data_IF_674643490867
#
_entry.id   IF_674643490867
#
_cell.length_a   1.000
_cell.length_b   1.000
_cell.length_c   1.000
_cell.angle_alpha   90.00
_cell.angle_beta   90.00
_cell.angle_gamma   90.00
#
_symmetry.space_group_name_H-M   'P 1'
#
loop_
_entity.id
_entity.type
_entity.pdbx_description
1 polymer ?
#
# COMPACT_ATOMS: atom_id res chain seq x y z
N UNK A 1 47.56 -21.77 -26.58
CA UNK A 1 45.80 -22.37 -26.74
C UNK A 1 45.24 -21.54 -25.38
N UNK A 2 44.41 -20.99 -25.23
CA UNK A 2 43.63 -20.25 -24.45
C UNK A 2 42.38 -21.08 -24.72
N UNK A 3 42.05 -21.40 -23.88
CA UNK A 3 40.52 -22.31 -23.72
C UNK A 3 39.62 -21.49 -23.33
N UNK A 4 38.82 -21.19 -24.32
CA UNK A 4 37.24 -20.39 -24.36
C UNK A 4 36.53 -20.98 -23.26
N UNK A 5 36.44 -20.45 -21.97
CA UNK A 5 35.49 -20.73 -21.28
C UNK A 5 33.81 -20.71 -21.52
N UNK A 6 33.10 -22.08 -21.64
CA UNK A 6 31.74 -22.19 -22.50
C UNK A 6 30.93 -21.23 -22.11
N UNK A 7 30.24 -20.87 -22.31
CA UNK A 7 29.19 -19.71 -22.07
C UNK A 7 27.84 -20.50 -21.45
N UNK A 8 27.37 -19.99 -20.51
CA UNK A 8 26.30 -20.81 -19.67
C UNK A 8 25.25 -21.65 -20.88
N UNK A 9 25.00 -22.91 -20.96
CA UNK A 9 23.95 -22.83 -21.60
C UNK A 9 22.52 -22.42 -20.82
N UNK A 10 21.43 -22.63 -22.15
CA UNK A 10 20.19 -21.69 -21.93
C UNK A 10 19.51 -23.16 -21.33
N UNK A 11 20.03 -23.59 -20.45
CA UNK A 11 19.39 -24.77 -19.26
C UNK A 11 18.01 -24.86 -18.44
N UNK A 12 17.75 -23.06 -18.33
CA UNK A 12 16.83 -23.13 -16.99
C UNK A 12 15.50 -22.06 -17.70
N UNK A 13 14.94 -22.25 -18.49
CA UNK A 13 13.11 -21.97 -18.58
C UNK A 13 12.50 -21.81 -17.37
N UNK A 14 13.23 -22.69 -16.66
CA UNK A 14 12.19 -23.13 -15.52
C UNK A 14 12.61 -21.97 -13.92
N UNK A 15 13.82 -21.26 -14.29
CA UNK A 15 14.04 -19.86 -13.70
C UNK A 15 14.03 -18.60 -13.88
N UNK A 16 12.88 -18.35 -14.37
CA UNK A 16 12.60 -16.87 -14.47
C UNK A 16 11.62 -16.80 -13.01
N UNK A 17 12.61 -16.79 -11.58
CA UNK A 17 11.75 -16.67 -10.57
C UNK A 17 10.74 -15.38 -10.26
N UNK A 18 10.74 -14.45 -11.09
CA UNK A 18 10.11 -13.38 -11.32
C UNK A 18 8.41 -13.86 -11.41
N UNK A 19 7.97 -14.16 -12.64
CA UNK A 19 6.52 -14.56 -12.91
C UNK A 19 6.31 -15.48 -11.78
N UNK A 20 6.26 -16.30 -11.38
CA UNK A 20 6.34 -17.61 -10.50
C UNK A 20 5.70 -16.48 -9.36
N UNK A 21 6.98 -15.97 -8.54
CA UNK A 21 6.88 -15.47 -7.32
C UNK A 21 5.78 -14.23 -7.42
N UNK A 22 5.97 -13.41 -8.55
CA UNK A 22 4.63 -12.49 -8.60
C UNK A 22 3.17 -12.93 -8.54
N UNK A 23 3.21 -14.10 -9.47
CA UNK A 23 1.32 -14.97 -9.36
C UNK A 23 1.55 -15.27 -7.80
N UNK A 24 2.43 -16.00 -7.12
CA UNK A 24 1.89 -15.98 -5.55
C UNK A 24 1.33 -14.90 -5.03
N UNK A 25 2.28 -13.81 -5.57
CA UNK A 25 2.30 -12.76 -4.45
C UNK A 25 0.44 -11.91 -4.81
N UNK A 26 0.14 -12.33 -6.38
CA UNK A 26 -0.93 -11.44 -6.87
C UNK A 26 -2.30 -12.24 -6.15
N UNK A 27 -1.82 -13.85 -5.94
CA UNK A 27 -2.96 -14.60 -5.49
C UNK A 27 -3.07 -14.35 -4.26
N UNK A 28 -2.21 -14.39 -3.39
CA UNK A 28 -2.21 -14.08 -1.59
C UNK A 28 -2.70 -12.27 -1.38
N UNK A 29 -2.45 -11.18 -2.42
CA UNK A 29 -2.79 -10.31 -2.07
C UNK A 29 -4.82 -10.75 -2.57
N UNK A 30 -5.30 -11.66 -3.63
CA UNK A 30 -6.61 -11.43 -4.04
C UNK A 30 -7.01 -12.26 -3.01
N UNK A 31 -6.75 -13.49 -2.25
CA UNK A 31 -7.13 -14.05 -1.38
C UNK A 31 -7.37 -12.77 -0.07
N UNK A 32 -6.31 -12.50 0.16
CA UNK A 32 -6.45 -11.25 1.27
C UNK A 32 -7.51 -10.44 1.17
N UNK A 33 -7.93 -9.68 -0.08
CA UNK A 33 -8.62 -8.76 -0.37
C UNK A 33 -10.12 -9.56 -0.11
N UNK A 34 -10.50 -10.53 -0.70
CA UNK A 34 -11.57 -11.26 -0.30
C UNK A 34 -12.29 -11.57 1.18
N UNK A 35 -10.89 -12.04 2.28
CA UNK A 35 -11.27 -11.94 3.27
C UNK A 35 -11.89 -11.12 3.95
N UNK A 36 -11.38 -9.54 3.71
CA UNK A 36 -11.59 -8.23 4.58
C UNK A 36 -13.12 -8.62 5.38
N UNK A 37 -13.84 -9.15 4.28
CA UNK A 37 -15.35 -9.25 5.13
C UNK A 37 -15.60 -9.87 5.98
N UNK A 38 -14.62 -11.23 6.20
CA UNK A 38 -15.25 -12.57 6.64
C UNK A 38 -15.31 -12.50 8.29
N UNK A 39 -14.83 -11.50 9.14
CA UNK A 39 -14.83 -10.93 10.37
C UNK A 39 -15.17 -9.56 10.61
N UNK A 40 -15.82 -9.78 12.05
CA UNK A 40 -16.42 -8.88 12.67
C UNK A 40 -15.46 -7.48 12.89
N UNK A 41 -15.25 -6.36 13.73
CA UNK A 41 -14.56 -5.34 13.75
C UNK A 41 -13.93 -5.80 15.35
N UNK A 42 -12.67 -5.71 15.22
CA UNK A 42 -11.65 -5.87 16.79
C UNK A 42 -11.70 -4.79 17.30
N UNK A 43 -12.48 -4.42 18.80
CA UNK A 43 -12.37 -3.92 20.07
C UNK A 43 -10.93 -3.24 20.42
N UNK A 44 -11.20 -2.22 20.77
CA UNK A 44 -11.51 -0.64 20.55
C UNK A 44 -10.88 -0.55 19.28
N UNK A 45 -10.09 -0.56 18.58
CA UNK A 45 -9.54 0.38 17.89
C UNK A 45 -10.15 -0.05 16.37
N UNK A 46 -10.84 -0.73 15.84
CA UNK A 46 -11.27 -0.48 14.31
C UNK A 46 -12.46 0.27 14.51
N UNK A 47 -13.45 -0.19 15.74
CA UNK A 47 -14.57 0.32 16.22
C UNK A 47 -14.62 2.05 16.13
N UNK A 48 -13.58 2.78 16.85
CA UNK A 48 -13.25 3.72 16.97
C UNK A 48 -12.73 4.87 15.39
N UNK A 49 -12.58 4.05 15.02
CA UNK A 49 -12.02 4.57 13.37
C UNK A 49 -13.13 4.96 12.73
N UNK A 50 -13.70 3.67 12.38
CA UNK A 50 -15.08 3.45 12.02
C UNK A 50 -15.96 4.24 12.30
N UNK A 51 -16.49 4.48 13.57
CA UNK A 51 -17.43 5.55 14.29
C UNK A 51 -17.24 6.65 13.55
N UNK A 52 -15.94 7.20 13.85
CA UNK A 52 -15.53 8.90 13.33
C UNK A 52 -15.92 9.10 11.99
N UNK A 53 -15.33 8.00 10.83
CA UNK A 53 -15.58 7.82 10.05
C UNK A 53 -17.12 8.09 9.50
N UNK A 54 -18.30 7.19 10.18
CA UNK A 54 -19.53 6.90 10.12
C UNK A 54 -20.51 7.87 10.40
N UNK A 55 -19.86 8.48 11.57
CA UNK A 55 -19.86 10.47 12.08
C UNK A 55 -19.70 11.47 10.91
N UNK A 56 -18.56 11.03 10.06
CA UNK A 56 -18.48 12.12 9.07
C UNK A 56 -19.11 12.24 8.20
N UNK A 57 -20.05 11.10 7.47
CA UNK A 57 -20.74 11.08 6.14
C UNK A 57 -22.58 11.32 6.98
N UNK A 58 -22.44 11.19 8.34
CA UNK A 58 -24.06 11.58 8.71
C UNK A 58 -24.30 12.87 8.92
N UNK A 59 -23.01 13.52 9.36
CA UNK A 59 -23.09 14.98 9.84
C UNK A 59 -22.74 16.00 8.18
N UNK A 60 -21.84 15.33 7.40
CA UNK A 60 -21.82 16.26 6.70
C UNK A 60 -20.30 17.20 7.05
N UNK A 61 -20.14 16.86 8.47
CA UNK A 61 -19.02 17.57 8.40
C UNK A 61 -17.32 16.74 8.14
N UNK A 62 -16.67 16.94 7.20
CA UNK A 62 -15.41 16.35 7.01
C UNK A 62 -14.53 16.97 7.66
N UNK A 63 -14.45 18.54 8.08
CA UNK A 63 -13.36 18.63 8.84
C UNK A 63 -12.52 18.55 10.41
N UNK A 64 -14.01 18.08 10.91
CA UNK A 64 -13.67 17.71 12.59
C UNK A 64 -14.50 16.70 12.81
N UNK A 65 -13.35 15.41 13.12
CA UNK A 65 -13.53 14.54 13.27
C UNK A 65 -14.51 14.09 15.05
N UNK A 66 -15.24 13.11 14.78
CA UNK A 66 -16.30 13.45 16.33
C UNK A 66 -15.99 12.12 16.21
N UNK A 67 -16.11 11.49 17.57
CA UNK A 67 -16.35 9.75 17.55
C UNK A 67 -17.71 9.78 18.37
N UNK A 68 -18.52 10.56 18.87
CA UNK A 68 -19.86 10.51 18.93
C UNK A 68 -20.22 11.59 18.38
N UNK A 69 -21.37 12.37 18.35
CA UNK A 69 -22.08 14.21 18.20
C UNK A 69 -21.48 15.22 18.73
N UNK A 70 -20.96 15.09 20.25
CA UNK A 70 -20.68 15.92 21.10
C UNK A 70 -18.92 15.89 21.97
N UNK A 71 -18.67 14.59 21.34
CA UNK A 71 -17.30 14.37 21.32
C UNK A 71 -16.10 14.18 20.43
N UNK A 72 -15.10 15.36 20.29
CA UNK A 72 -14.20 15.61 19.36
C UNK A 72 -13.40 14.80 19.56
N UNK A 73 -12.83 14.09 18.56
CA UNK A 73 -11.74 13.07 18.25
C UNK A 73 -10.34 13.74 17.34
N UNK A 74 -9.25 14.69 17.97
CA UNK A 74 -8.50 15.17 17.40
C UNK A 74 -7.34 14.51 17.21
N UNK A 75 -7.20 13.13 17.59
CA UNK A 75 -5.90 12.51 17.75
C UNK A 75 -5.11 11.58 16.98
N UNK A 76 -5.64 12.04 15.77
CA UNK A 76 -5.31 11.65 14.11
C UNK A 76 -5.23 12.58 13.69
N UNK A 77 -4.31 12.94 12.21
CA UNK A 77 -4.87 13.62 10.63
C UNK A 77 -5.68 12.68 10.64
N UNK A 78 -6.75 13.66 9.77
CA UNK A 78 -8.01 13.04 8.79
C UNK A 78 -7.82 12.40 7.80
N UNK A 79 -6.84 12.22 6.92
CA UNK A 79 -6.63 11.18 6.48
C UNK A 79 -7.15 9.81 6.09
N UNK A 80 -6.90 9.48 7.64
CA UNK A 80 -7.75 7.43 7.53
C UNK A 80 -9.17 7.68 7.86
N UNK A 81 -9.83 9.09 8.11
CA UNK A 81 -10.96 8.93 8.13
C UNK A 81 -11.82 9.14 6.95
N UNK A 82 -11.12 10.27 6.39
CA UNK A 82 -11.69 10.30 4.94
C UNK A 82 -11.72 9.23 4.46
N UNK A 83 -10.25 8.56 3.85
CA UNK A 83 -10.34 7.05 3.59
C UNK A 83 -11.49 5.99 4.02
N UNK A 84 -11.63 6.04 5.03
CA UNK A 84 -12.79 5.10 5.19
C UNK A 84 -14.18 5.66 5.17
N UNK A 85 -14.85 7.27 5.64
CA UNK A 85 -15.93 7.68 4.93
C UNK A 85 -15.96 7.38 3.32
N UNK A 86 -14.89 7.86 2.35
CA UNK A 86 -15.11 7.67 1.17
C UNK A 86 -15.69 5.96 0.85
N UNK A 87 -14.74 4.85 1.51
CA UNK A 87 -15.21 3.68 1.04
C UNK A 87 -16.51 3.61 1.73
N UNK A 88 -16.73 3.51 2.85
CA UNK A 88 -18.46 3.23 3.60
C UNK A 88 -18.87 4.19 2.13
N UNK A 89 -19.01 5.53 1.69
CA UNK A 89 -19.74 5.81 0.92
C UNK A 89 -19.92 5.06 -0.16
N UNK A 90 -19.07 4.32 -0.68
CA UNK A 90 -19.27 3.76 -1.91
C UNK A 90 -19.64 2.27 -1.91
N UNK A 91 -19.01 2.01 -1.45
CA UNK A 91 -19.33 0.03 -0.66
C UNK A 91 -19.68 -0.10 0.29
N UNK A 92 -20.83 0.69 0.77
CA UNK A 92 -22.03 0.46 2.26
C UNK A 92 -21.28 0.16 3.52
N UNK A 93 -21.82 0.20 4.71
CA UNK A 93 -21.74 0.21 6.16
C UNK A 93 -21.27 -1.43 6.17
N UNK A 94 -20.23 -1.98 5.98
CA UNK A 94 -19.73 -3.52 6.14
C UNK A 94 -18.27 -3.20 6.33
N UNK A 95 -17.47 -4.19 7.11
CA UNK A 95 -16.36 -4.77 7.38
C UNK A 95 -15.58 -4.96 6.58
N UNK A 96 -15.70 -5.05 5.02
CA UNK A 96 -14.94 -4.49 3.87
C UNK A 96 -14.70 -3.66 3.78
N UNK A 97 -15.84 -2.64 3.76
CA UNK A 97 -15.46 -1.18 3.07
C UNK A 97 -14.68 -0.56 4.42
N UNK A 98 -14.42 -1.15 5.87
CA UNK A 98 -13.96 -0.61 6.61
C UNK A 98 -12.37 -0.52 6.62
N UNK A 99 -12.36 -1.81 5.86
CA UNK A 99 -10.35 -2.27 5.88
C UNK A 99 -10.15 -2.08 4.23
N UNK A 100 -10.97 -2.17 3.33
CA UNK A 100 -10.32 -1.54 2.08
C UNK A 100 -9.69 -0.80 1.76
N UNK A 101 -9.53 1.02 2.51
CA UNK A 101 -8.48 1.30 2.39
C UNK A 101 -6.79 1.14 3.04
N UNK A 102 -7.10 0.39 4.24
CA UNK A 102 -5.85 -0.04 4.63
C UNK A 102 -5.21 -1.43 3.36
N UNK A 103 -5.63 -2.14 2.97
CA UNK A 103 -5.90 -3.11 1.97
C UNK A 103 -5.19 -2.74 0.62
N UNK A 104 -5.77 -1.10 0.09
CA UNK A 104 -5.66 -0.30 -1.20
C UNK A 104 -4.21 -0.03 -1.09
N UNK A 105 -4.27 1.10 0.35
CA UNK A 105 -2.92 1.38 0.76
C UNK A 105 -1.71 0.61 0.93
N UNK A 106 -1.87 -0.72 1.55
CA UNK A 106 -0.65 -1.94 1.42
C UNK A 106 -0.56 -2.07 -0.31
N UNK A 107 -1.59 -2.38 -0.46
CA UNK A 107 -0.78 -3.09 -2.54
C UNK A 107 -0.48 -1.82 -3.24
N UNK A 108 -1.04 -0.43 -2.88
CA UNK A 108 0.23 0.86 -3.29
C UNK A 108 1.45 0.70 -2.91
N UNK A 109 1.43 0.56 -1.89
CA UNK A 109 3.02 0.24 -1.07
C UNK A 109 3.71 -0.87 -2.12
N UNK A 110 3.11 -1.41 -2.11
CA UNK A 110 4.08 -3.04 -2.65
C UNK A 110 4.45 -2.52 -4.57
N UNK A 111 3.39 -1.97 -4.94
CA UNK A 111 3.35 -0.94 -6.55
C UNK A 111 4.71 0.00 -6.09
N UNK A 112 4.53 0.74 -5.12
CA UNK A 112 5.91 1.78 -5.59
C UNK A 112 7.40 1.21 -5.03
N UNK A 113 6.79 -0.17 -4.09
CA UNK A 113 8.21 -0.64 -3.83
C UNK A 113 8.90 -1.60 -5.15
N UNK A 114 7.82 -2.26 -5.78
CA UNK A 114 8.31 -3.04 -7.20
C UNK A 114 8.83 -1.95 -8.39
N UNK A 115 8.49 -0.48 -8.17
CA UNK A 115 8.97 0.52 -9.30
C UNK A 115 10.69 1.05 -8.50
N UNK A 116 10.43 1.30 -7.03
CA UNK A 116 11.92 1.18 -6.25
C UNK A 116 12.68 0.19 -7.00
N UNK A 117 12.20 -1.34 -6.49
CA UNK A 117 13.52 -1.99 -6.54
C UNK A 117 14.22 -1.76 -8.35
N UNK A 118 13.04 -1.53 -9.21
CA UNK A 118 13.70 -1.06 -10.73
C UNK A 118 14.94 -0.26 -10.60
N UNK A 119 15.36 0.03 -9.72
CA UNK A 119 16.14 0.84 -9.71
C UNK A 119 17.83 0.83 -8.21
N UNK A 120 16.83 -0.01 -7.37
CA UNK A 120 17.45 -0.70 -6.35
C UNK A 120 18.37 -1.17 -6.38
N UNK A 121 17.30 -2.37 -7.08
CA UNK A 121 18.27 -4.07 -7.04
C UNK A 121 17.65 -4.28 -8.07
N UNK A 122 17.95 -3.65 -9.34
CA UNK A 122 17.62 -3.79 -10.66
C UNK A 122 18.06 -5.46 -11.68
N UNK A 123 18.52 -6.09 -10.69
CA UNK A 123 18.83 -7.63 -11.25
C UNK A 123 17.71 -8.51 -10.60
N UNK A 124 17.18 -8.18 -9.60
CA UNK A 124 15.84 -8.66 -9.00
C UNK A 124 15.04 -7.46 -8.47
N UNK A 125 14.18 -6.61 -9.27
CA UNK A 125 13.09 -5.59 -9.13
C UNK A 125 11.82 -5.66 -8.20
N UNK A 126 11.92 -7.36 -8.04
CA UNK A 126 10.73 -7.52 -7.70
C UNK A 126 10.86 -7.76 -5.79
N UNK A 127 12.48 -7.73 -5.65
CA UNK A 127 12.86 -8.58 -4.20
C UNK A 127 12.38 -7.33 -3.29
N UNK A 128 12.35 -6.16 -3.17
CA UNK A 128 11.49 -5.40 -1.74
C UNK A 128 9.79 -5.59 -1.32
N UNK A 129 9.59 -5.71 -2.94
CA UNK A 129 7.78 -5.84 -2.98
C UNK A 129 7.31 -7.14 -2.16
N UNK A 130 8.17 -7.84 -2.73
CA UNK A 130 8.02 -9.43 -1.52
C UNK A 130 8.33 -9.32 -0.76
N UNK A 131 9.74 -8.81 -0.01
CA UNK A 131 10.48 -8.76 1.17
C UNK A 131 9.03 -8.53 2.31
N UNK A 132 8.77 -7.01 1.65
CA UNK A 132 7.38 -6.31 2.22
C UNK A 132 6.53 -7.14 2.75
N UNK A 133 5.77 -7.52 1.72
CA UNK A 133 4.88 -8.24 1.31
C UNK A 133 4.69 -9.73 2.13
N UNK A 134 5.79 -10.32 2.25
CA UNK A 134 6.02 -11.54 3.07
C UNK A 134 6.01 -11.03 4.79
N UNK A 135 6.34 -10.00 5.03
CA UNK A 135 6.15 -9.57 6.43
C UNK A 135 5.11 -9.92 6.91
N UNK A 136 4.99 -10.06 8.31
CA UNK A 136 3.93 -10.31 9.21
C UNK A 136 3.21 -8.70 9.06
N UNK A 137 4.04 -7.70 9.67
CA UNK A 137 3.99 -6.87 10.42
C UNK A 137 3.18 -5.61 9.23
N UNK A 138 3.22 -5.51 8.21
CA UNK A 138 2.90 -4.84 7.03
C UNK A 138 1.80 -6.06 6.57
N UNK A 139 1.59 -6.96 6.22
CA UNK A 139 0.23 -7.83 6.05
C UNK A 139 -0.89 -7.65 7.25
N UNK A 140 -0.88 -7.54 8.16
CA UNK A 140 -1.34 -7.48 9.43
C UNK A 140 -2.49 -6.05 9.55
N UNK A 141 -1.47 -4.98 9.19
CA UNK A 141 -2.07 -3.85 8.93
C UNK A 141 -2.94 -3.66 8.18
N UNK A 142 -2.72 -4.26 6.81
CA UNK A 142 -3.59 -4.78 5.24
C UNK A 142 -4.79 -5.31 5.73
N UNK A 143 -5.01 -5.69 7.29
CA UNK A 143 -6.10 -6.43 7.30
C UNK A 143 -6.63 -5.88 8.67
N UNK A 144 -6.15 -4.68 9.43
CA UNK A 144 -6.77 -3.98 10.52
C UNK A 144 -7.30 -2.50 9.94
N UNK A 145 -8.12 -1.75 10.55
CA UNK A 145 -8.17 -0.67 10.65
C UNK A 145 -7.15 0.60 11.60
N UNK A 146 -6.31 0.50 10.63
CA UNK A 146 -4.87 1.52 11.70
C UNK A 146 -4.82 2.84 10.85
N UNK A 147 -4.09 3.69 11.01
CA UNK A 147 -3.09 4.51 10.53
C UNK A 147 -2.45 4.46 9.66
N UNK A 148 -1.48 3.22 9.89
CA UNK A 148 -0.01 3.27 10.05
C UNK A 148 0.14 3.27 8.55
N UNK A 149 -0.74 2.00 8.33
CA UNK A 149 -0.58 1.31 6.42
C UNK A 149 -0.47 2.47 5.66
N UNK A 150 -1.94 3.63 6.03
CA UNK A 150 -1.54 5.20 4.94
C UNK A 150 -0.91 5.53 5.11
N UNK A 151 -0.08 6.09 6.04
CA UNK A 151 0.85 6.87 6.47
C UNK A 151 2.16 6.01 5.75
N UNK A 152 2.71 4.82 5.95
CA UNK A 152 3.07 4.08 4.99
C UNK A 152 3.76 4.12 3.56
N UNK A 153 2.21 4.19 2.88
CA UNK A 153 1.80 4.57 1.24
C UNK A 153 2.51 5.50 0.93
N UNK A 154 2.20 6.39 1.75
CA UNK A 154 2.22 7.93 1.34
C UNK A 154 3.77 8.51 1.62
N UNK A 155 4.22 7.67 2.83
CA UNK A 155 5.88 7.89 3.27
C UNK A 155 6.48 7.23 1.92
N UNK A 156 6.40 5.82 1.85
CA UNK A 156 6.86 5.15 0.74
C UNK A 156 6.97 6.01 -0.72
N UNK A 157 5.88 6.43 -1.05
CA UNK A 157 5.60 7.78 -2.31
C UNK A 157 6.95 8.67 -2.15
N UNK A 158 6.86 9.52 -0.74
CA UNK A 158 8.19 10.19 -1.14
C UNK A 158 9.08 10.01 -1.27
N UNK A 159 9.21 8.80 -0.43
CA UNK A 159 10.89 8.07 -1.08
C UNK A 159 11.08 7.97 -2.27
N UNK A 160 10.10 6.90 -2.92
CA UNK A 160 10.35 7.18 -4.36
C UNK A 160 10.36 7.78 -5.55
N UNK A 161 9.50 8.81 -5.16
CA UNK A 161 9.45 10.29 -5.48
C UNK A 161 11.11 11.35 -5.43
N UNK A 162 11.24 10.74 -4.22
CA UNK A 162 13.13 11.73 -4.54
C UNK A 162 13.90 10.67 -5.20
N UNK A 163 13.67 9.06 -5.03
CA UNK A 163 14.66 8.44 -5.38
C UNK A 163 14.79 8.64 -6.91
N UNK A 164 13.75 9.15 -7.69
CA UNK A 164 13.41 9.35 -9.00
C UNK A 164 13.82 10.52 -9.21
N UNK A 165 13.51 11.81 -8.62
CA UNK A 165 13.79 12.90 -8.37
C UNK A 165 16.04 12.82 -8.60
N UNK A 166 16.46 12.29 -7.74
CA UNK A 166 17.54 11.95 -7.46
C UNK A 166 18.41 11.40 -8.50
N UNK A 167 17.65 10.58 -9.10
CA UNK A 167 19.02 9.36 -9.93
C UNK A 167 18.14 9.26 -11.68
N UNK A 168 17.03 10.11 -11.67
CA UNK A 168 16.02 9.74 -12.89
C UNK A 168 16.55 11.12 -13.27
N UNK A 169 17.27 12.00 -13.42
CA UNK A 169 17.77 13.49 -13.40
C UNK A 169 18.12 13.52 -14.69
N UNK A 170 18.51 12.27 -15.27
CA UNK A 170 18.97 12.96 -16.87
C UNK A 170 17.49 13.01 -17.86
N UNK A 171 16.63 13.14 -17.49
CA UNK A 171 15.63 13.55 -18.30
C UNK A 171 15.36 14.85 -17.94
N UNK A 172 15.48 15.65 -19.31
CA UNK A 172 15.38 17.09 -19.28
C UNK A 172 14.42 17.63 -18.75
N UNK A 173 13.85 17.73 -17.62
CA UNK A 173 12.51 18.49 -16.47
C UNK A 173 12.61 19.79 -17.59
N UNK A 174 11.47 19.53 -17.92
CA UNK A 174 10.51 21.13 -19.22
C UNK A 174 10.55 22.44 -18.54
N UNK A 175 10.86 22.60 -17.09
CA UNK A 175 10.52 23.86 -16.67
C UNK A 175 11.70 24.45 -16.26
N UNK A 176 12.99 24.07 -16.36
CA UNK A 176 14.19 24.52 -16.35
C UNK A 176 15.27 25.15 -17.19
N UNK A 177 14.31 25.76 -18.55
CA UNK A 177 14.43 26.67 -19.90
C UNK A 177 13.29 28.30 -18.99
N UNK A 178 12.76 27.99 -17.83
CA UNK A 178 11.77 29.51 -18.03
C UNK A 178 12.79 30.54 -17.29
N UNK A 179 13.97 30.04 -16.72
CA UNK A 179 14.60 30.75 -15.40
C UNK A 179 16.08 31.14 -16.27
#
# INVERSE_FOLDING_TARGET
>A
MSAAVPAPSDGNAFLRPGRHVMLVVALGLLAGLLVQGMRGLYRPDEGRYTAVALQMLESGDWWHPHLHHETPHYTKPPLTYWALATSFAVFGHNEFAARLPNMAAFIGTLLLLLAAGRRVTPRRPWLPMVLYSACAFPRIGAHIVTTDTLLTLWTTGAGVAFLRWRFDADRPVRWRRAF
#
